data_IF_507238206002
#
_entry.id   IF_507238206002
#
_cell.length_a   1.000
_cell.length_b   1.000
_cell.length_c   1.000
_cell.angle_alpha   90.00
_cell.angle_beta   90.00
_cell.angle_gamma   90.00
#
_symmetry.space_group_name_H-M   'P 1'
#
loop_
_entity.id
_entity.type
_entity.pdbx_description
1 polymer ?
#
# COMPACT_ATOMS: atom_id res chain seq x y z
N UNK A 1 -43.33 -18.14 -43.12
CA UNK A 1 -42.55 -17.66 -42.66
C UNK A 1 -42.58 -16.30 -41.69
N UNK A 2 -43.17 -16.48 -40.78
CA UNK A 2 -43.52 -15.67 -39.40
C UNK A 2 -42.96 -14.89 -38.70
N UNK A 3 -42.42 -13.68 -39.17
CA UNK A 3 -41.40 -12.65 -38.78
C UNK A 3 -41.63 -12.50 -37.61
N UNK A 4 -40.79 -13.06 -36.31
CA UNK A 4 -41.09 -12.45 -34.86
C UNK A 4 -40.40 -11.17 -34.90
N UNK A 5 -41.17 -10.36 -34.26
CA UNK A 5 -40.51 -8.94 -34.05
C UNK A 5 -40.34 -9.01 -32.33
N UNK A 6 -38.91 -8.60 -32.20
CA UNK A 6 -38.35 -8.73 -30.36
C UNK A 6 -38.97 -7.23 -30.07
N UNK A 7 -39.78 -6.93 -29.99
CA UNK A 7 -40.05 -5.44 -29.09
C UNK A 7 -41.71 -5.05 -28.25
N UNK A 8 -42.14 -6.44 -28.47
CA UNK A 8 -43.54 -6.02 -27.83
C UNK A 8 -44.03 -5.38 -26.12
N UNK A 9 -43.00 -5.97 -25.10
CA UNK A 9 -43.43 -5.92 -23.94
C UNK A 9 -43.08 -4.48 -23.57
N UNK A 10 -42.03 -3.72 -23.53
CA UNK A 10 -41.87 -2.39 -23.29
C UNK A 10 -42.61 -1.47 -24.11
N UNK A 11 -43.26 -1.12 -25.18
CA UNK A 11 -43.93 -0.57 -25.83
C UNK A 11 -45.08 -0.80 -25.51
N UNK A 12 -45.98 -1.71 -25.57
CA UNK A 12 -47.12 -2.27 -24.95
C UNK A 12 -47.51 -1.94 -23.19
N UNK A 13 -46.76 -1.48 -22.27
CA UNK A 13 -46.08 -1.05 -21.05
C UNK A 13 -46.28 0.83 -21.16
N UNK A 14 -45.86 1.33 -22.15
CA UNK A 14 -45.71 2.31 -22.64
C UNK A 14 -47.28 2.49 -22.76
N UNK A 15 -48.00 2.18 -24.10
CA UNK A 15 -49.07 2.73 -24.38
C UNK A 15 -50.42 2.25 -23.37
N UNK A 16 -50.02 1.26 -22.56
CA UNK A 16 -51.05 1.13 -21.60
C UNK A 16 -51.01 2.38 -20.19
N UNK A 17 -49.37 2.84 -20.04
CA UNK A 17 -49.40 3.96 -19.05
C UNK A 17 -49.80 5.03 -19.64
N UNK A 18 -50.05 5.51 -21.15
CA UNK A 18 -50.29 6.45 -21.66
C UNK A 18 -51.75 6.75 -21.65
N UNK A 19 -52.21 5.77 -21.72
CA UNK A 19 -54.19 5.08 -21.99
C UNK A 19 -54.62 5.31 -20.65
N UNK A 20 -53.95 5.02 -19.32
CA UNK A 20 -54.25 5.30 -18.10
C UNK A 20 -54.63 6.76 -17.72
N UNK A 21 -53.76 7.11 -18.48
CA UNK A 21 -53.41 8.75 -18.07
C UNK A 21 -54.54 9.64 -18.61
N UNK A 22 -55.48 8.88 -19.35
CA UNK A 22 -56.17 9.78 -19.96
C UNK A 22 -57.77 9.16 -19.66
N UNK A 23 -57.86 8.33 -18.83
CA UNK A 23 -59.04 8.05 -17.75
C UNK A 23 -59.29 8.32 -16.36
N UNK A 24 -58.37 9.34 -16.15
CA UNK A 24 -57.84 9.98 -15.08
C UNK A 24 -57.83 11.47 -15.25
N UNK A 25 -58.64 11.90 -16.12
CA UNK A 25 -58.37 13.69 -16.29
C UNK A 25 -57.14 14.63 -16.05
N UNK A 26 -56.18 14.34 -15.72
CA UNK A 26 -55.35 14.81 -15.50
C UNK A 26 -54.33 15.09 -16.69
N UNK A 27 -54.64 14.65 -17.67
CA UNK A 27 -53.63 15.33 -18.99
C UNK A 27 -54.78 16.71 -19.02
N UNK A 28 -53.86 17.88 -19.19
CA UNK A 28 -54.51 19.16 -20.16
C UNK A 28 -54.03 19.26 -21.11
N UNK A 29 -54.84 19.85 -21.93
CA UNK A 29 -55.02 19.72 -23.83
C UNK A 29 -53.37 19.96 -24.29
N UNK A 30 -52.23 19.52 -23.61
CA UNK A 30 -51.10 20.18 -24.39
C UNK A 30 -50.63 18.64 -24.83
N UNK A 31 -50.17 18.76 -26.33
CA UNK A 31 -49.48 17.30 -26.86
C UNK A 31 -48.36 16.83 -25.73
N UNK A 32 -48.55 15.47 -25.45
CA UNK A 32 -47.70 15.15 -24.83
C UNK A 32 -47.01 13.43 -25.77
N UNK A 33 -45.65 13.48 -25.97
CA UNK A 33 -44.81 12.61 -26.13
C UNK A 33 -43.99 11.94 -25.13
N UNK A 34 -43.80 10.33 -25.41
CA UNK A 34 -43.08 9.54 -24.64
C UNK A 34 -42.15 9.04 -25.55
N UNK A 35 -40.74 8.68 -25.24
CA UNK A 35 -39.53 7.89 -25.45
C UNK A 35 -40.08 6.14 -25.26
N UNK A 36 -39.48 5.59 -25.87
CA UNK A 36 -39.57 4.13 -25.85
C UNK A 36 -38.02 3.21 -26.32
N UNK A 37 -37.48 2.85 -25.68
CA UNK A 37 -36.28 1.73 -25.74
C UNK A 37 -36.47 0.72 -26.58
N UNK A 38 -35.92 0.23 -27.84
CA UNK A 38 -36.74 -0.88 -28.05
C UNK A 38 -36.25 -2.56 -27.45
N UNK A 39 -35.47 -2.31 -26.55
CA UNK A 39 -34.80 -3.30 -25.35
C UNK A 39 -34.28 -2.03 -23.99
N UNK A 40 -33.83 -3.23 -23.07
CA UNK A 40 -33.26 -2.25 -22.01
C UNK A 40 -31.82 -2.90 -21.66
N UNK A 41 -30.84 -3.43 -22.43
CA UNK A 41 -29.80 -4.33 -22.64
C UNK A 41 -29.50 -4.68 -23.82
N UNK A 42 -28.45 -4.78 -24.78
CA UNK A 42 -27.87 -5.50 -25.65
C UNK A 42 -26.38 -5.86 -25.05
N UNK A 43 -25.96 -7.18 -26.31
CA UNK A 43 -24.20 -7.44 -26.08
C UNK A 43 -24.00 -6.46 -27.52
N UNK A 44 -23.37 -5.70 -27.39
CA UNK A 44 -22.13 -5.71 -28.85
C UNK A 44 -22.07 -6.10 -29.46
N UNK A 45 -22.03 -7.68 -29.66
CA UNK A 45 -21.86 -8.57 -30.63
C UNK A 45 -23.05 -8.95 -31.39
N UNK A 46 -24.66 -8.30 -30.77
CA UNK A 46 -25.99 -8.50 -30.96
C UNK A 46 -25.94 -7.48 -32.35
N UNK A 47 -25.86 -7.74 -33.70
CA UNK A 47 -26.02 -6.63 -35.11
C UNK A 47 -27.65 -6.47 -34.95
N UNK A 48 -28.25 -6.31 -33.96
CA UNK A 48 -29.91 -5.82 -33.81
C UNK A 48 -29.67 -4.43 -33.97
N UNK A 49 -30.42 -3.76 -34.83
CA UNK A 49 -30.48 -2.39 -34.87
C UNK A 49 -31.63 -2.06 -33.72
N UNK A 50 -30.97 -0.83 -32.84
CA UNK A 50 -31.86 -0.51 -31.86
C UNK A 50 -32.80 0.30 -32.11
N UNK A 51 -33.36 0.95 -31.76
CA UNK A 51 -34.32 1.83 -32.01
C UNK A 51 -35.24 2.53 -30.68
N UNK A 52 -35.14 3.97 -30.75
CA UNK A 52 -35.87 4.70 -29.69
C UNK A 52 -36.92 5.38 -30.49
N UNK A 53 -37.95 4.92 -29.98
CA UNK A 53 -39.12 5.45 -30.39
C UNK A 53 -39.74 6.47 -29.77
N UNK A 54 -40.36 7.51 -30.28
CA UNK A 54 -40.87 9.33 -29.81
C UNK A 54 -42.19 8.85 -30.34
N UNK A 55 -43.64 8.42 -29.63
CA UNK A 55 -44.80 8.17 -29.30
C UNK A 55 -45.79 9.29 -28.84
N UNK A 56 -46.46 10.01 -29.42
CA UNK A 56 -47.81 10.59 -29.06
C UNK A 56 -48.98 10.34 -29.21
N UNK A 57 -49.92 11.00 -28.54
CA UNK A 57 -51.21 10.19 -28.85
C UNK A 57 -52.22 10.51 -29.71
N UNK A 58 -51.72 11.50 -29.95
CA UNK A 58 -52.91 12.22 -31.29
C UNK A 58 -51.94 11.90 -32.90
N UNK A 59 -52.55 12.42 -33.76
CA UNK A 59 -52.12 12.12 -35.15
C UNK A 59 -51.83 13.30 -35.46
N UNK A 60 -52.23 14.64 -35.21
CA UNK A 60 -52.95 15.67 -35.78
C UNK A 60 -51.85 17.11 -35.87
N UNK A 61 -51.62 17.18 -37.25
CA UNK A 61 -50.15 18.08 -37.12
C UNK A 61 -48.77 17.45 -37.42
N UNK A 62 -47.63 18.30 -37.85
CA UNK A 62 -46.37 17.82 -37.96
C UNK A 62 -46.12 18.29 -36.26
N UNK A 63 -45.55 17.62 -35.74
CA UNK A 63 -44.69 17.50 -34.51
C UNK A 63 -43.10 17.72 -34.60
N UNK A 64 -42.32 18.34 -34.64
CA UNK A 64 -41.27 19.35 -33.79
C UNK A 64 -40.87 18.55 -32.86
N UNK A 65 -40.23 17.46 -32.42
CA UNK A 65 -39.48 16.94 -30.53
C UNK A 65 -38.26 17.21 -31.00
N UNK A 66 -37.90 18.20 -29.92
CA UNK A 66 -36.43 18.63 -29.30
C UNK A 66 -35.96 17.42 -28.31
N UNK A 67 -34.42 16.84 -28.91
CA UNK A 67 -34.06 15.76 -28.02
C UNK A 67 -32.53 16.00 -27.75
N UNK A 68 -31.58 15.29 -26.86
CA UNK A 68 -30.37 15.22 -26.47
C UNK A 68 -30.42 13.80 -26.79
N UNK A 69 -28.93 12.78 -27.31
CA UNK A 69 -28.69 11.49 -26.52
C UNK A 69 -26.82 12.12 -25.65
N UNK A 70 -26.93 10.83 -24.93
CA UNK A 70 -26.14 11.28 -23.92
C UNK A 70 -25.75 9.65 -23.22
N UNK A 71 -25.11 9.51 -22.26
CA UNK A 71 -24.69 8.70 -21.79
C UNK A 71 -22.93 8.45 -21.70
N UNK A 72 -22.97 7.19 -21.25
CA UNK A 72 -21.30 6.39 -21.11
C UNK A 72 -20.57 6.30 -22.61
N UNK A 73 -21.59 5.47 -23.97
CA UNK A 73 -20.95 5.10 -24.50
C UNK A 73 -20.77 6.47 -25.66
N UNK A 74 -20.02 6.14 -26.32
CA UNK A 74 -18.96 7.24 -27.37
C UNK A 74 -19.89 7.20 -28.67
N UNK A 75 -19.80 7.98 -29.33
CA UNK A 75 -20.80 7.85 -30.74
C UNK A 75 -19.12 7.86 -31.67
N UNK A 76 -19.91 6.97 -32.07
CA UNK A 76 -18.43 6.33 -33.44
C UNK A 76 -17.32 5.59 -32.99
N UNK A 77 -17.58 5.14 -31.81
CA UNK A 77 -16.78 4.08 -30.98
C UNK A 77 -17.51 2.80 -30.60
N UNK A 78 -18.58 3.39 -29.75
CA UNK A 78 -19.65 1.99 -29.48
C UNK A 78 -21.16 1.92 -30.23
N UNK A 79 -20.93 2.91 -30.60
CA UNK A 79 -22.50 3.16 -31.47
C UNK A 79 -22.44 4.20 -32.84
N UNK A 80 -23.41 3.87 -33.95
CA UNK A 80 -23.53 5.29 -34.98
C UNK A 80 -24.87 5.04 -35.06
N UNK A 81 -25.69 6.64 -36.02
CA UNK A 81 -27.02 6.44 -36.08
C UNK A 81 -26.96 6.10 -37.38
N UNK A 82 -27.72 5.34 -37.75
CA UNK A 82 -28.64 4.77 -39.05
C UNK A 82 -29.39 5.48 -39.82
N UNK A 83 -30.45 6.19 -39.17
CA UNK A 83 -31.50 6.88 -39.30
C UNK A 83 -32.00 7.56 -38.19
N UNK A 84 -33.08 8.93 -38.53
CA UNK A 84 -32.37 10.00 -39.58
C UNK A 84 -30.99 10.54 -39.05
N UNK A 85 -30.37 10.80 -40.07
CA UNK A 85 -29.21 11.55 -40.12
C UNK A 85 -28.78 12.42 -38.82
N UNK A 86 -28.65 12.55 -37.58
CA UNK A 86 -28.59 13.28 -36.37
C UNK A 86 -27.24 13.68 -35.91
N UNK A 87 -26.84 14.78 -35.15
CA UNK A 87 -25.34 14.49 -34.69
C UNK A 87 -25.82 14.30 -33.04
N UNK A 88 -25.42 13.09 -32.03
CA UNK A 88 -25.66 12.78 -30.99
C UNK A 88 -24.77 13.71 -30.16
N UNK A 89 -23.76 14.52 -30.57
CA UNK A 89 -22.88 15.43 -29.72
C UNK A 89 -24.20 17.24 -29.43
N UNK A 90 -25.07 17.14 -29.90
CA UNK A 90 -26.13 18.41 -30.43
C UNK A 90 -26.99 18.07 -29.87
N UNK A 91 -27.95 19.14 -29.53
CA UNK A 91 -29.34 19.17 -29.73
C UNK A 91 -29.74 18.87 -30.88
N UNK A 92 -30.99 17.93 -30.95
CA UNK A 92 -31.35 17.68 -32.09
C UNK A 92 -33.24 17.67 -32.42
N UNK A 93 -33.52 17.42 -33.35
CA UNK A 93 -34.82 17.24 -33.70
C UNK A 93 -35.39 16.94 -34.92
N UNK A 94 -36.49 15.53 -34.27
CA UNK A 94 -37.28 14.63 -34.98
C UNK A 94 -38.65 15.17 -35.22
N UNK A 95 -39.12 15.20 -36.22
CA UNK A 95 -40.36 15.65 -36.92
C UNK A 95 -41.40 13.62 -36.84
N UNK A 96 -42.34 13.94 -35.96
CA UNK A 96 -43.31 13.19 -36.18
C UNK A 96 -44.66 13.33 -36.84
N UNK A 97 -44.70 13.35 -38.54
CA UNK A 97 -45.82 13.73 -39.23
C UNK A 97 -47.20 13.51 -38.64
N UNK A 98 -47.75 14.55 -39.42
CA UNK A 98 -48.95 14.52 -39.53
C UNK A 98 -49.70 13.19 -40.25
N UNK A 99 -50.51 12.67 -39.12
CA UNK A 99 -51.18 11.12 -39.92
C UNK A 99 -50.29 9.87 -38.95
N UNK A 100 -49.47 10.46 -38.69
CA UNK A 100 -48.60 9.29 -37.39
C UNK A 100 -48.22 9.59 -35.89
N UNK A 101 -48.43 8.74 -35.26
CA UNK A 101 -48.36 8.71 -33.72
C UNK A 101 -47.20 8.90 -33.11
N UNK A 102 -45.89 8.18 -33.96
CA UNK A 102 -44.78 7.87 -33.84
C UNK A 102 -43.85 8.20 -34.98
N UNK A 103 -42.44 8.70 -34.38
CA UNK A 103 -41.04 8.62 -35.32
C UNK A 103 -39.97 7.87 -34.89
N UNK A 104 -38.86 7.41 -35.40
CA UNK A 104 -38.22 6.67 -34.70
C UNK A 104 -36.42 7.07 -35.31
N UNK A 105 -35.66 6.79 -33.94
CA UNK A 105 -34.53 7.07 -34.10
C UNK A 105 -33.84 5.53 -34.48
N UNK A 106 -32.99 5.07 -35.49
CA UNK A 106 -32.51 3.73 -35.02
C UNK A 106 -31.05 3.73 -35.22
N UNK A 107 -30.40 3.22 -34.24
CA UNK A 107 -28.82 3.20 -33.91
C UNK A 107 -28.25 1.91 -34.53
N UNK A 108 -27.21 1.47 -34.75
CA UNK A 108 -26.11 0.04 -34.88
C UNK A 108 -25.19 0.28 -33.58
N UNK A 109 -24.96 -0.76 -32.88
CA UNK A 109 -23.88 -0.94 -32.23
C UNK A 109 -22.42 -1.05 -33.36
N UNK A 110 -21.66 -0.49 -32.57
CA UNK A 110 -20.03 -1.02 -33.52
C UNK A 110 -19.79 -2.25 -32.04
N UNK A 111 -19.38 -3.12 -32.83
CA UNK A 111 -19.03 -4.43 -32.21
C UNK A 111 -16.99 -4.02 -32.77
N UNK A 112 -16.52 -3.97 -31.45
CA UNK A 112 -15.02 -4.44 -31.53
C UNK A 112 -14.09 -5.56 -30.98
N UNK A 113 -13.28 -5.27 -30.44
CA UNK A 113 -12.73 -5.93 -29.85
C UNK A 113 -11.90 -5.66 -28.51
N UNK A 114 -12.19 -4.55 -28.18
CA UNK A 114 -11.28 -4.07 -26.86
C UNK A 114 -12.59 -3.86 -25.91
N UNK A 115 -11.63 -4.45 -24.58
CA UNK A 115 -12.41 -4.98 -23.60
C UNK A 115 -12.88 -3.46 -22.10
N UNK A 116 -14.05 -3.21 -22.13
CA UNK A 116 -14.66 -2.26 -21.90
C UNK A 116 -15.75 -2.76 -21.25
N UNK A 117 -16.29 -1.63 -20.22
CA UNK A 117 -17.21 -1.89 -18.73
C UNK A 117 -18.58 -1.38 -19.39
N UNK A 118 -19.50 -2.22 -19.06
CA UNK A 118 -21.13 -1.52 -19.34
C UNK A 118 -21.32 -0.18 -19.40
N UNK A 119 -21.69 0.04 -21.33
CA UNK A 119 -21.92 1.45 -21.38
C UNK A 119 -23.44 1.70 -21.32
N UNK A 120 -23.79 3.17 -21.41
CA UNK A 120 -25.39 3.48 -21.74
C UNK A 120 -25.55 4.22 -23.25
N UNK A 121 -26.58 4.28 -23.50
CA UNK A 121 -27.00 5.00 -24.75
C UNK A 121 -28.47 5.45 -23.64
N UNK A 122 -28.59 6.62 -23.48
CA UNK A 122 -29.67 7.80 -22.86
C UNK A 122 -30.22 8.73 -24.01
N UNK A 123 -31.53 8.45 -24.24
CA UNK A 123 -32.13 9.78 -24.99
C UNK A 123 -33.03 10.69 -24.01
N UNK A 124 -32.72 11.99 -24.46
CA UNK A 124 -33.96 12.46 -23.63
C UNK A 124 -34.54 13.88 -24.78
N UNK A 125 -35.79 13.58 -24.20
CA UNK A 125 -36.91 14.71 -24.93
C UNK A 125 -36.75 16.29 -23.69
N UNK A 126 -36.38 17.20 -24.95
CA UNK A 126 -36.30 18.36 -24.41
C UNK A 126 -37.66 19.47 -24.41
N UNK A 127 -38.42 18.91 -25.34
CA UNK A 127 -39.35 19.96 -25.74
C UNK A 127 -39.98 19.34 -26.92
N UNK A 128 -40.95 20.71 -27.80
CA UNK A 128 -41.41 20.64 -28.97
C UNK A 128 -39.99 21.64 -29.42
N UNK A 129 -40.40 22.10 -31.13
CA UNK A 129 -39.68 22.39 -31.96
C UNK A 129 -39.63 23.95 -31.63
N UNK A 130 -40.27 24.34 -30.55
CA UNK A 130 -40.77 25.64 -30.36
C UNK A 130 -39.95 26.38 -28.98
N UNK A 131 -40.19 25.69 -28.34
CA UNK A 131 -39.20 25.25 -26.92
C UNK A 131 -40.54 25.19 -25.75
N UNK A 132 -41.68 24.54 -26.23
CA UNK A 132 -42.80 24.09 -25.12
C UNK A 132 -42.46 22.72 -24.95
N UNK A 133 -43.08 22.78 -23.42
CA UNK A 133 -43.27 21.11 -22.74
C UNK A 133 -43.66 20.53 -23.60
N UNK A 134 -43.90 19.31 -23.69
CA UNK A 134 -44.39 18.77 -24.72
C UNK A 134 -44.86 16.82 -23.54
N UNK A 135 -43.67 17.15 -22.45
CA UNK A 135 -43.68 15.89 -21.58
C UNK A 135 -44.33 16.46 -20.22
N UNK A 136 -44.99 15.47 -19.40
CA UNK A 136 -45.05 15.84 -18.30
C UNK A 136 -45.72 15.03 -17.58
N UNK A 137 -45.26 14.90 -16.11
CA UNK A 137 -45.68 13.19 -15.43
C UNK A 137 -46.61 12.67 -15.13
N UNK A 138 -46.46 11.77 -16.66
CA UNK A 138 -45.84 10.37 -15.02
C UNK A 138 -45.44 10.23 -16.94
N UNK A 139 -45.31 10.64 -17.94
CA UNK A 139 -44.98 10.01 -19.21
C UNK A 139 -43.28 10.14 -18.52
N UNK A 140 -42.70 9.47 -19.53
CA UNK A 140 -40.82 9.36 -19.03
C UNK A 140 -40.62 9.93 -20.54
N UNK A 141 -39.68 11.18 -19.77
CA UNK A 141 -38.82 11.80 -21.05
C UNK A 141 -37.82 11.45 -21.28
N UNK A 142 -37.08 9.96 -20.86
CA UNK A 142 -35.99 9.63 -21.17
C UNK A 142 -36.07 8.13 -21.17
N UNK A 143 -35.68 7.72 -21.74
CA UNK A 143 -35.18 5.85 -21.81
C UNK A 143 -34.04 5.72 -22.25
N UNK A 144 -32.84 4.92 -21.91
CA UNK A 144 -31.67 3.92 -21.80
C UNK A 144 -31.89 2.61 -22.56
N UNK A 145 -30.71 2.37 -23.17
CA UNK A 145 -30.22 0.94 -23.22
C UNK A 145 -28.74 0.67 -23.16
N UNK A 146 -28.50 -0.25 -22.19
CA UNK A 146 -27.36 -0.59 -21.61
C UNK A 146 -26.64 -1.30 -22.18
N UNK A 147 -25.62 -1.03 -23.12
CA UNK A 147 -24.38 -2.31 -24.15
C UNK A 147 -23.56 -2.68 -23.19
N UNK A 148 -23.58 -3.92 -23.39
CA UNK A 148 -22.55 -5.22 -22.85
C UNK A 148 -21.65 -5.73 -23.73
N UNK A 149 -20.38 -5.63 -22.93
CA UNK A 149 -18.72 -5.47 -23.48
C UNK A 149 -19.09 -7.16 -23.96
N UNK A 150 -18.84 -7.78 -24.71
CA UNK A 150 -18.18 -9.60 -25.13
C UNK A 150 -17.09 -9.94 -25.13
N UNK A 151 -15.99 -9.22 -25.01
CA UNK A 151 -14.79 -9.14 -25.24
C UNK A 151 -14.39 -10.45 -24.09
N UNK A 152 -13.25 -11.43 -23.92
CA UNK A 152 -12.88 -12.47 -23.07
C UNK A 152 -11.78 -12.30 -22.54
N UNK A 153 -12.48 -11.54 -21.38
CA UNK A 153 -10.87 -10.86 -20.26
C UNK A 153 -10.69 -11.96 -19.39
N UNK A 154 -9.26 -11.93 -18.87
CA UNK A 154 -9.25 -11.88 -17.28
C UNK A 154 -9.12 -10.99 -16.63
N UNK A 155 -9.41 -11.85 -15.01
CA UNK A 155 -9.43 -11.05 -13.73
C UNK A 155 -8.46 -11.46 -13.19
N UNK A 156 -7.78 -11.30 -11.85
CA UNK A 156 -7.17 -11.62 -11.10
C UNK A 156 -7.62 -11.30 -9.23
N UNK A 157 -8.13 -11.83 -8.43
CA UNK A 157 -8.39 -11.61 -7.10
C UNK A 157 -7.58 -12.32 -5.99
N UNK A 158 -7.80 -12.09 -4.99
CA UNK A 158 -7.17 -12.76 -3.77
C UNK A 158 -8.07 -13.75 -3.64
N UNK A 159 -7.56 -14.56 -3.09
CA UNK A 159 -8.47 -16.12 -2.69
C UNK A 159 -7.80 -16.09 -1.37
N UNK A 160 -6.63 -16.64 -0.88
CA UNK A 160 -6.75 -16.70 -0.05
C UNK A 160 -5.23 -16.24 0.97
N UNK A 161 -5.69 -15.38 1.99
CA UNK A 161 -3.73 -14.40 2.32
C UNK A 161 -3.13 -15.37 2.93
N UNK A 162 -1.78 -15.29 2.89
CA UNK A 162 -0.46 -15.89 3.46
C UNK A 162 -0.35 -15.46 4.69
N UNK A 163 0.55 -16.13 5.55
CA UNK A 163 1.10 -15.64 6.56
C UNK A 163 1.74 -16.59 7.08
N UNK A 164 3.03 -16.16 7.73
CA UNK A 164 4.27 -17.12 8.66
C UNK A 164 3.63 -17.58 9.95
N UNK A 165 3.88 -18.56 10.53
CA UNK A 165 5.41 -19.60 9.88
C UNK A 165 5.28 -20.36 8.77
N UNK A 166 3.35 -20.30 8.22
CA UNK A 166 3.38 -21.94 7.25
C UNK A 166 1.96 -21.55 6.31
N UNK A 167 1.26 -20.48 6.69
CA UNK A 167 0.00 -20.25 6.21
C UNK A 167 0.36 -19.84 4.48
N UNK A 168 0.31 -21.22 3.32
CA UNK A 168 0.09 -20.69 1.94
C UNK A 168 -0.99 -19.69 1.73
N UNK A 169 -1.13 -18.81 0.91
CA UNK A 169 -1.71 -18.15 0.25
C UNK A 169 -1.65 -18.29 -0.99
N UNK A 170 -2.68 -18.03 -1.82
CA UNK A 170 -3.24 -18.00 -3.37
C UNK A 170 -3.82 -16.60 -4.16
N UNK A 171 -3.98 -16.65 -5.17
CA UNK A 171 -4.49 -15.48 -6.29
C UNK A 171 -5.20 -16.09 -7.40
N UNK A 172 -6.41 -16.29 -7.10
CA UNK A 172 -7.21 -17.00 -8.15
C UNK A 172 -7.57 -15.88 -9.16
N UNK A 173 -7.09 -16.40 -10.76
CA UNK A 173 -7.34 -16.06 -12.33
C UNK A 173 -8.61 -16.48 -12.78
N UNK A 174 -9.42 -15.58 -13.10
CA UNK A 174 -10.69 -15.94 -13.69
C UNK A 174 -10.61 -15.79 -15.23
N UNK A 175 -11.38 -16.11 -16.11
CA UNK A 175 -11.72 -16.12 -17.21
C UNK A 175 -13.19 -16.64 -17.65
N UNK A 176 -14.08 -15.76 -17.57
CA UNK A 176 -15.43 -16.03 -17.61
C UNK A 176 -16.31 -16.06 -18.91
N UNK A 177 -15.78 -17.27 -19.79
CA UNK A 177 -16.58 -17.74 -21.14
C UNK A 177 -17.07 -19.03 -20.67
N UNK A 178 -17.95 -19.87 -21.58
CA UNK A 178 -18.00 -20.84 -21.77
C UNK A 178 -16.25 -21.95 -21.73
N UNK A 179 -16.40 -22.90 -20.88
CA UNK A 179 -15.59 -23.57 -20.69
C UNK A 179 -14.51 -23.89 -22.05
N UNK A 180 -13.13 -23.49 -21.96
CA UNK A 180 -12.37 -23.64 -23.29
C UNK A 180 -12.23 -24.99 -23.10
N UNK A 181 -12.04 -25.61 -24.83
CA UNK A 181 -11.52 -27.38 -25.06
C UNK A 181 -10.03 -27.47 -24.68
N UNK A 182 -9.40 -26.01 -25.03
CA UNK A 182 -7.85 -26.30 -24.64
C UNK A 182 -7.43 -25.22 -23.40
N UNK A 183 -6.22 -25.24 -22.73
CA UNK A 183 -6.33 -24.49 -22.06
C UNK A 183 -5.58 -23.32 -22.41
N UNK A 184 -5.94 -22.27 -21.32
CA UNK A 184 -5.23 -20.79 -21.65
C UNK A 184 -4.80 -20.02 -21.08
N UNK A 185 -3.21 -19.60 -21.77
CA UNK A 185 -1.90 -19.34 -21.44
C UNK A 185 -1.85 -18.18 -20.94
N UNK A 186 -1.65 -17.92 -19.70
CA UNK A 186 -1.28 -16.01 -19.56
C UNK A 186 0.04 -15.86 -18.70
N UNK A 187 0.70 -14.63 -18.73
CA UNK A 187 1.51 -14.02 -18.41
C UNK A 187 0.65 -13.09 -17.14
N UNK A 188 1.75 -12.54 -16.23
CA UNK A 188 2.00 -12.06 -15.01
C UNK A 188 3.03 -11.38 -14.54
N UNK A 189 3.21 -10.66 -13.46
CA UNK A 189 3.92 -10.10 -12.73
C UNK A 189 4.25 -9.58 -11.18
N UNK A 190 4.96 -10.48 -10.66
CA UNK A 190 4.76 -10.07 -9.30
C UNK A 190 5.88 -8.21 -9.25
N UNK A 191 5.02 -8.29 -7.70
CA UNK A 191 6.01 -6.53 -7.65
C UNK A 191 5.24 -6.12 -5.79
N UNK A 192 5.77 -5.61 -5.49
CA UNK A 192 5.53 -4.71 -3.91
C UNK A 192 6.93 -4.77 -3.28
N UNK A 193 6.55 -4.78 -1.91
CA UNK A 193 7.68 -5.08 -0.69
C UNK A 193 7.99 -5.95 -0.54
N UNK A 194 7.46 -7.52 -0.79
CA UNK A 194 7.53 -8.67 -1.01
C UNK A 194 9.02 -9.34 -1.69
N UNK A 195 9.62 -9.81 -1.17
CA UNK A 195 11.02 -10.82 -1.81
C UNK A 195 10.60 -11.92 -2.44
N UNK A 196 10.84 -12.44 -3.45
CA UNK A 196 10.78 -13.39 -3.91
C UNK A 196 12.11 -13.95 -3.00
N UNK A 197 12.17 -15.59 -3.04
CA UNK A 197 13.21 -16.45 -1.75
C UNK A 197 13.56 -15.97 -0.54
N UNK A 198 12.92 -14.79 -0.17
CA UNK A 198 12.96 -14.34 1.10
C UNK A 198 11.30 -14.35 1.69
N UNK A 199 10.51 -13.82 1.53
CA UNK A 199 9.38 -13.54 2.08
C UNK A 199 8.58 -14.56 1.69
N UNK A 200 8.39 -15.09 0.15
CA UNK A 200 8.15 -16.14 -0.54
C UNK A 200 8.71 -16.70 -1.43
N UNK A 201 8.22 -17.87 -1.86
CA UNK A 201 8.98 -18.63 -2.90
C UNK A 201 8.77 -18.00 -4.15
N UNK A 202 9.25 -17.87 -5.34
CA UNK A 202 8.92 -17.16 -6.67
C UNK A 202 7.96 -17.75 -7.19
N UNK A 203 6.98 -16.96 -7.60
CA UNK A 203 5.88 -17.92 -8.40
C UNK A 203 6.18 -18.17 -9.92
N UNK A 204 5.73 -19.14 -10.26
CA UNK A 204 5.46 -20.13 -11.50
C UNK A 204 4.34 -19.44 -12.36
N UNK A 205 5.21 -19.64 -13.47
CA UNK A 205 3.95 -19.24 -14.77
C UNK A 205 2.96 -20.87 -14.65
N UNK A 206 1.88 -20.34 -14.82
CA UNK A 206 0.67 -21.42 -14.98
C UNK A 206 -0.51 -21.03 -15.79
N UNK A 207 -1.16 -21.93 -16.21
CA UNK A 207 -2.10 -21.77 -17.46
C UNK A 207 -3.35 -22.16 -16.64
N UNK A 208 -4.64 -21.56 -17.37
CA UNK A 208 -6.45 -21.85 -16.95
C UNK A 208 -6.44 -23.12 -17.68
N UNK A 209 -6.91 -24.55 -17.16
CA UNK A 209 -6.30 -26.12 -17.37
C UNK A 209 -7.58 -26.03 -18.86
N UNK A 210 -7.68 -26.80 -19.70
CA UNK A 210 -8.87 -27.15 -20.73
C UNK A 210 -10.22 -27.41 -19.46
N UNK A 211 -11.27 -27.28 -19.89
CA UNK A 211 -12.49 -27.09 -19.42
C UNK A 211 -12.50 -26.56 -18.00
N UNK A 212 -11.77 -25.35 -17.73
CA UNK A 212 -12.00 -24.69 -16.46
C UNK A 212 -12.00 -23.23 -16.36
N UNK A 213 -12.88 -22.41 -15.99
CA UNK A 213 -12.78 -20.71 -16.28
C UNK A 213 -12.14 -20.49 -15.37
N UNK A 214 -10.93 -21.12 -14.42
CA UNK A 214 -9.90 -20.34 -13.63
C UNK A 214 -8.82 -21.55 -13.10
N UNK A 215 -7.66 -20.27 -12.75
CA UNK A 215 -6.61 -21.25 -12.06
C UNK A 215 -6.53 -20.20 -10.55
N UNK A 216 -5.95 -21.12 -9.71
CA UNK A 216 -5.36 -20.33 -8.93
C UNK A 216 -3.76 -20.39 -8.86
N UNK A 217 -3.18 -18.97 -8.86
CA UNK A 217 -1.88 -19.23 -8.24
C UNK A 217 -1.27 -19.12 -7.29
N UNK A 218 -0.42 -20.20 -6.73
CA UNK A 218 -0.19 -20.72 -5.14
C UNK A 218 0.81 -19.61 -5.06
N UNK A 219 0.80 -19.01 -3.84
CA UNK A 219 1.67 -18.36 -3.04
C UNK A 219 1.78 -19.33 -1.74
N UNK A 220 3.78 -19.85 -1.55
CA UNK A 220 4.29 -20.41 -1.20
C UNK A 220 4.86 -19.45 0.08
N UNK A 221 4.69 -19.19 1.69
CA UNK A 221 5.28 -18.49 2.21
C UNK A 221 6.72 -19.13 2.66
N UNK A 222 7.28 -18.06 3.05
CA UNK A 222 9.11 -19.24 3.63
C UNK A 222 8.91 -17.66 4.74
N UNK A 223 8.95 -18.98 5.95
CA UNK A 223 8.69 -18.50 7.16
C UNK A 223 10.79 -17.85 7.63
N UNK A 224 10.63 -16.63 7.70
CA UNK A 224 12.16 -16.45 8.10
C UNK A 224 12.60 -16.31 9.59
N UNK A 225 13.26 -14.83 10.10
CA UNK A 225 13.67 -14.69 11.14
C UNK A 225 13.74 -12.79 11.37
N UNK A 226 13.06 -12.14 9.94
CA UNK A 226 12.70 -10.80 10.26
C UNK A 226 12.05 -10.67 10.42
N UNK A 227 12.06 -9.28 11.27
CA UNK A 227 10.92 -8.42 12.01
C UNK A 227 10.21 -7.67 11.26
N UNK A 228 9.42 -7.57 9.35
CA UNK A 228 9.43 -7.17 8.52
C UNK A 228 7.73 -6.73 8.01
N UNK A 229 6.81 -6.63 9.23
CA UNK A 229 5.72 -6.38 9.57
C UNK A 229 4.84 -5.40 8.16
N UNK A 230 3.54 -6.11 7.27
CA UNK A 230 2.90 -5.55 6.57
C UNK A 230 3.62 -5.08 4.67
N UNK A 231 4.80 -6.19 4.89
CA UNK A 231 5.08 -6.81 3.21
C UNK A 231 3.90 -7.24 2.53
N UNK A 232 4.04 -6.35 1.11
CA UNK A 232 2.80 -6.33 0.23
C UNK A 232 3.51 -7.32 -1.02
N UNK A 233 2.82 -8.32 -1.49
CA UNK A 233 3.02 -8.95 -3.09
C UNK A 233 2.01 -8.18 -3.53
N UNK A 234 2.15 -7.99 -4.74
CA UNK A 234 1.21 -7.83 -6.14
C UNK A 234 1.28 -8.19 -7.06
N UNK A 235 0.51 -8.68 -7.75
CA UNK A 235 0.58 -9.72 -8.63
C UNK A 235 -0.70 -8.85 -9.95
N UNK A 236 0.12 -8.43 -11.26
CA UNK A 236 -0.51 -7.89 -12.25
C UNK A 236 -0.80 -8.97 -13.79
N UNK A 237 -1.62 -8.96 -13.77
CA UNK A 237 -1.70 -9.50 -15.28
C UNK A 237 -0.99 -8.48 -16.53
N UNK A 238 -0.62 -9.24 -17.30
CA UNK A 238 -0.31 -8.90 -18.77
C UNK A 238 -1.31 -9.28 -19.64
N UNK A 239 -1.57 -7.66 -20.56
CA UNK A 239 -2.68 -8.08 -21.83
C UNK A 239 -1.82 -9.02 -23.17
N UNK A 240 -2.58 -9.39 -24.26
CA UNK A 240 -1.68 -10.26 -24.86
C UNK A 240 -2.66 -9.98 -25.84
N UNK A 241 -2.58 -10.55 -27.50
CA UNK A 241 -3.04 -10.12 -28.66
C UNK A 241 -4.50 -11.33 -28.59
N UNK A 242 -4.41 -12.29 -27.57
CA UNK A 242 -5.49 -13.45 -27.42
C UNK A 242 -6.02 -13.54 -26.21
N UNK A 243 -6.00 -12.86 -25.62
CA UNK A 243 -7.14 -11.86 -24.26
C UNK A 243 -6.96 -10.90 -23.74
N UNK A 244 -8.07 -9.94 -23.17
CA UNK A 244 -7.78 -8.40 -22.66
C UNK A 244 -8.37 -8.66 -21.25
N UNK A 245 -7.55 -7.75 -20.22
CA UNK A 245 -7.56 -7.64 -18.60
C UNK A 245 -8.96 -6.46 -18.88
N UNK A 246 -9.99 -7.18 -17.98
CA UNK A 246 -10.98 -6.98 -17.20
C UNK A 246 -10.70 -5.25 -16.58
N UNK A 247 -11.51 -4.19 -17.06
CA UNK A 247 -10.85 -3.08 -16.25
C UNK A 247 -11.13 -2.68 -15.01
N UNK A 248 -10.05 -2.38 -14.28
CA UNK A 248 -9.95 -2.68 -13.18
C UNK A 248 -9.71 -3.89 -12.16
N UNK A 249 -9.51 -4.82 -13.07
CA UNK A 249 -9.19 -6.44 -12.37
C UNK A 249 -8.70 -6.83 -12.54
N UNK A 250 -7.37 -6.27 -13.02
CA UNK A 250 -6.37 -6.78 -13.65
C UNK A 250 -4.83 -7.20 -12.69
N UNK A 251 -5.33 -6.47 -11.51
CA UNK A 251 -4.31 -6.52 -10.08
C UNK A 251 -4.80 -6.95 -8.83
N UNK A 252 -4.19 -7.92 -8.63
CA UNK A 252 -4.58 -8.24 -7.33
C UNK A 252 -2.89 -8.56 -5.95
N UNK A 253 -3.66 -7.90 -4.84
CA UNK A 253 -2.21 -7.64 -3.99
C UNK A 253 -2.92 -8.13 -2.30
N UNK A 254 -1.49 -8.99 -1.52
CA UNK A 254 -1.98 -9.50 -0.50
C UNK A 254 -1.22 -8.97 0.18
N UNK A 255 -1.46 -8.58 1.65
CA UNK A 255 -0.20 -8.66 2.76
C UNK A 255 0.32 -10.16 3.11
N UNK A 256 1.49 -10.21 3.23
CA UNK A 256 1.79 -11.25 3.96
C UNK A 256 2.24 -10.86 5.54
N UNK A 257 1.21 -12.12 6.31
CA UNK A 257 1.37 -11.66 7.16
C UNK A 257 2.56 -12.18 8.05
N UNK A 258 3.22 -11.43 9.04
CA UNK A 258 4.16 -11.81 9.78
C UNK A 258 4.76 -12.16 11.67
N UNK A 259 5.12 -13.08 11.67
CA UNK A 259 5.08 -13.78 12.69
C UNK A 259 6.83 -13.55 14.05
N UNK A 260 7.34 -13.07 13.43
CA UNK A 260 8.30 -12.02 13.89
C UNK A 260 8.04 -10.82 14.73
N UNK A 261 9.11 -10.57 15.92
CA UNK A 261 8.74 -9.11 16.79
C UNK A 261 10.22 -9.11 16.84
N UNK A 262 10.63 -7.35 16.74
CA UNK A 262 11.74 -7.16 16.82
C UNK A 262 12.34 -5.48 17.02
N UNK A 263 13.38 -5.26 17.29
CA UNK A 263 13.49 -4.01 18.17
C UNK A 263 13.24 -2.63 16.58
N UNK A 264 12.38 -1.79 17.09
CA UNK A 264 11.81 -1.08 16.41
C UNK A 264 12.63 0.68 16.91
N UNK A 265 12.99 0.76 18.17
CA UNK A 265 13.44 2.48 18.44
C UNK A 265 13.72 2.13 20.12
N UNK A 266 14.93 2.76 20.07
CA UNK A 266 16.06 2.77 21.31
C UNK A 266 15.65 4.72 22.14
N UNK A 267 15.25 4.47 23.14
CA UNK A 267 15.45 6.20 23.69
C UNK A 267 15.76 6.08 25.18
N UNK A 268 15.60 7.23 26.00
CA UNK A 268 15.45 7.38 27.14
C UNK A 268 14.04 7.02 27.92
N UNK A 269 13.77 6.54 29.12
CA UNK A 269 12.69 6.80 29.89
C UNK A 269 11.86 8.02 30.34
N UNK A 270 10.96 8.42 30.62
CA UNK A 270 10.70 9.12 30.75
C UNK A 270 11.07 10.50 32.14
N UNK A 271 12.15 9.74 33.03
CA UNK A 271 12.54 10.08 34.20
C UNK A 271 13.99 10.65 33.70
N UNK A 272 14.58 10.28 32.96
CA UNK A 272 15.90 10.24 32.07
C UNK A 272 15.87 11.24 30.61
N UNK A 273 15.39 13.13 30.96
CA UNK A 273 15.20 13.55 29.75
C UNK A 273 17.21 14.07 29.23
N UNK A 274 16.96 14.98 28.02
CA UNK A 274 18.71 15.53 27.59
C UNK A 274 19.43 15.94 28.65
N UNK A 275 20.29 15.73 28.96
CA UNK A 275 21.28 16.59 29.55
C UNK A 275 22.41 15.51 29.81
N UNK A 276 23.13 16.57 30.52
CA UNK A 276 24.92 15.76 31.36
C UNK A 276 24.44 15.07 32.56
N UNK A 277 25.24 13.61 32.69
CA UNK A 277 24.75 12.76 33.48
C UNK A 277 25.78 12.64 34.32
N UNK A 278 26.00 12.95 35.68
CA UNK A 278 27.30 12.61 36.65
C UNK A 278 27.57 11.73 37.11
N UNK A 279 28.86 10.62 37.32
CA UNK A 279 29.07 9.71 37.91
C UNK A 279 27.90 9.34 39.10
N UNK A 280 27.18 7.93 39.16
CA UNK A 280 26.56 7.15 39.57
C UNK A 280 25.17 7.61 39.75
N UNK A 281 25.11 8.73 38.74
CA UNK A 281 23.59 8.89 37.70
C UNK A 281 23.31 7.81 37.20
N UNK A 282 21.67 7.40 37.44
CA UNK A 282 21.44 6.45 36.32
C UNK A 282 20.20 6.64 35.34
N UNK A 283 21.15 6.65 34.01
CA UNK A 283 20.15 6.30 33.28
C UNK A 283 19.07 5.33 32.85
N UNK A 284 17.81 5.34 32.33
CA UNK A 284 16.93 4.52 31.90
C UNK A 284 16.82 5.01 30.33
N UNK A 285 17.22 3.53 29.93
CA UNK A 285 17.45 3.19 28.60
C UNK A 285 16.16 2.39 28.13
N UNK A 286 15.42 2.63 27.36
CA UNK A 286 14.34 1.98 26.32
C UNK A 286 14.27 1.56 25.49
N UNK A 287 13.95 0.36 25.04
CA UNK A 287 14.11 -0.96 24.40
C UNK A 287 12.64 -1.38 23.44
N UNK A 288 12.22 -0.29 22.66
CA UNK A 288 10.98 -0.54 21.78
C UNK A 288 10.84 -1.54 20.63
N UNK A 289 9.78 -2.51 20.88
CA UNK A 289 9.49 -3.83 20.04
C UNK A 289 7.92 -3.93 18.95
N UNK A 290 8.04 -4.21 18.00
CA UNK A 290 7.21 -4.17 17.17
C UNK A 290 5.85 -4.54 18.01
N UNK A 291 6.04 -5.68 18.79
CA UNK A 291 5.02 -6.37 19.59
C UNK A 291 5.44 -6.64 21.05
N UNK A 292 4.46 -7.30 21.48
CA UNK A 292 4.59 -7.37 22.98
C UNK A 292 5.71 -8.35 23.25
N UNK A 293 6.95 -8.58 23.99
CA UNK A 293 7.88 -9.34 24.33
C UNK A 293 7.62 -9.54 25.76
N UNK A 294 8.52 -11.13 25.61
CA UNK A 294 8.28 -11.83 27.21
C UNK A 294 9.51 -12.30 27.31
N UNK A 295 10.16 -11.81 28.25
CA UNK A 295 11.34 -11.69 29.04
C UNK A 295 11.68 -12.79 30.78
N UNK A 296 12.61 -13.68 29.91
CA UNK A 296 13.57 -14.64 31.37
C UNK A 296 14.68 -14.07 31.21
N UNK A 297 15.48 -14.50 32.24
CA UNK A 297 16.68 -14.27 32.77
C UNK A 297 17.54 -12.89 33.14
N UNK A 298 18.30 -12.77 32.57
CA UNK A 298 18.78 -11.07 33.01
C UNK A 298 19.34 -10.19 31.88
N UNK A 299 18.44 -10.08 30.83
CA UNK A 299 19.39 -9.43 29.41
C UNK A 299 20.13 -8.19 29.56
N UNK A 300 21.23 -8.06 28.93
CA UNK A 300 22.00 -6.70 29.48
C UNK A 300 22.16 -5.84 27.75
N UNK A 301 22.37 -4.66 28.02
CA UNK A 301 22.56 -3.89 26.53
C UNK A 301 24.08 -3.01 27.05
N UNK A 302 25.05 -3.39 26.11
CA UNK A 302 25.65 -2.89 26.16
C UNK A 302 26.46 -1.07 25.45
N UNK A 303 26.41 -0.55 26.33
CA UNK A 303 26.65 0.91 25.92
C UNK A 303 27.76 1.39 25.69
N UNK A 304 27.77 2.61 25.14
CA UNK A 304 29.15 3.20 24.22
C UNK A 304 29.37 4.41 25.55
N UNK A 305 29.74 3.57 26.19
CA UNK A 305 30.29 4.63 27.78
C UNK A 305 31.91 5.30 27.63
N UNK A 306 32.73 5.30 26.94
CA UNK A 306 34.31 5.16 26.81
C UNK A 306 34.79 4.19 26.53
N UNK A 307 35.98 4.27 26.49
CA UNK A 307 37.49 3.30 25.74
C UNK A 307 36.54 1.56 26.12
N UNK A 308 36.30 1.23 27.28
CA UNK A 308 35.20 -0.04 27.64
C UNK A 308 33.83 0.40 27.17
N UNK A 309 33.22 -0.67 27.00
CA UNK A 309 31.75 -0.77 27.36
C UNK A 309 31.18 -0.90 28.56
N UNK A 310 30.29 -0.37 28.59
CA UNK A 310 29.63 -0.12 29.92
C UNK A 310 28.41 -1.10 29.74
N UNK A 311 27.60 -1.40 30.97
CA UNK A 311 26.61 -2.79 30.83
C UNK A 311 24.95 -2.28 31.30
N UNK A 312 23.93 -1.58 30.75
CA UNK A 312 23.02 -1.46 31.25
C UNK A 312 22.32 -3.19 31.82
N UNK A 313 21.39 -2.80 32.48
CA UNK A 313 21.07 -3.96 33.36
C UNK A 313 19.14 -3.98 33.23
N UNK A 314 18.63 -5.21 32.65
CA UNK A 314 17.29 -5.23 32.37
C UNK A 314 16.41 -5.01 33.55
N UNK A 315 15.35 -3.92 33.92
CA UNK A 315 14.54 -3.91 34.91
C UNK A 315 13.55 -4.17 34.56
N UNK A 316 12.86 -3.70 34.01
CA UNK A 316 11.27 -3.74 33.67
C UNK A 316 10.61 -3.85 32.14
N UNK A 317 9.34 -3.94 32.15
CA UNK A 317 8.84 -3.97 30.88
C UNK A 317 8.19 -5.20 29.99
N UNK A 318 8.35 -6.72 31.39
CA UNK A 318 8.12 -8.22 30.78
C UNK A 318 6.62 -8.01 30.32
N UNK A 319 6.18 -8.67 28.76
CA UNK A 319 4.80 -8.96 28.99
C UNK A 319 4.21 -7.19 28.03
N UNK A 320 4.94 -6.28 27.79
CA UNK A 320 4.73 -5.18 27.11
C UNK A 320 5.84 -5.11 25.86
N UNK A 321 5.32 -4.21 24.76
CA UNK A 321 6.60 -3.93 23.80
C UNK A 321 7.41 -3.11 24.41
N UNK A 322 7.68 -2.67 25.38
CA UNK A 322 9.24 -1.86 25.84
C UNK A 322 9.91 -2.39 26.77
N UNK A 323 10.93 -2.61 26.74
CA UNK A 323 11.52 -3.11 27.68
C UNK A 323 12.98 -2.12 28.38
N UNK A 324 12.91 -1.45 29.61
CA UNK A 324 13.87 -1.01 30.04
C UNK A 324 14.80 -1.44 30.70
N UNK A 325 15.88 -0.70 30.85
CA UNK A 325 17.44 -1.16 31.08
C UNK A 325 17.87 -0.34 31.91
N UNK A 326 18.51 -0.29 32.74
CA UNK A 326 18.84 0.74 33.62
C UNK A 326 20.86 0.87 33.72
N UNK A 327 21.57 1.78 33.11
CA UNK A 327 22.69 2.19 32.93
C UNK A 327 23.03 2.99 34.21
N UNK A 328 24.17 3.11 35.24
CA UNK A 328 24.56 3.86 36.11
C UNK A 328 26.02 4.27 35.55
N UNK A 329 26.60 5.44 36.04
CA UNK A 329 27.33 6.39 35.29
C UNK A 329 28.52 5.48 36.18
N UNK A 330 29.89 5.19 35.65
CA UNK A 330 30.65 4.52 36.50
C UNK A 330 31.65 6.02 36.70
N UNK A 331 32.57 5.19 37.39
CA UNK A 331 34.16 5.80 37.26
C UNK A 331 34.57 5.89 35.39
N UNK A 332 35.00 7.05 35.17
CA UNK A 332 36.02 7.10 33.96
C UNK A 332 34.93 6.81 32.92
N UNK A 333 33.93 6.91 33.06
CA UNK A 333 32.64 6.75 32.23
C UNK A 333 32.89 8.20 31.37
N UNK A 334 32.69 8.41 30.03
CA UNK A 334 32.57 9.18 29.16
C UNK A 334 31.97 9.38 27.63
N UNK A 335 30.59 9.77 27.40
CA UNK A 335 30.77 10.02 26.53
C UNK A 335 30.34 11.57 25.63
N UNK A 336 30.23 12.24 24.50
CA UNK A 336 29.50 13.07 24.53
C UNK A 336 27.88 13.49 23.93
N UNK A 337 27.74 12.04 23.54
CA UNK A 337 26.17 11.63 23.26
C UNK A 337 25.91 10.27 23.35
N UNK A 338 25.57 9.84 23.65
CA UNK A 338 25.37 7.95 24.33
C UNK A 338 24.85 7.84 23.89
N UNK A 339 24.79 6.45 23.08
CA UNK A 339 24.55 5.11 22.68
C UNK A 339 25.00 3.76 22.96
N UNK A 340 24.36 2.84 21.87
CA UNK A 340 25.27 1.28 22.71
C UNK A 340 25.75 0.78 21.75
N UNK A 341 27.00 0.16 21.74
CA UNK A 341 28.08 -0.43 21.30
C UNK A 341 28.10 -0.60 19.23
N UNK A 342 26.75 -1.08 19.48
CA UNK A 342 26.99 -1.74 17.93
C UNK A 342 25.36 -2.35 17.85
N UNK A 343 24.78 -2.67 16.43
CA UNK A 343 23.26 -3.36 16.39
C UNK A 343 23.16 -4.49 17.09
N UNK A 344 23.81 -5.14 17.64
CA UNK A 344 23.89 -6.34 18.32
C UNK A 344 24.42 -6.82 19.70
N UNK A 345 24.31 -5.23 19.99
CA UNK A 345 24.34 -4.61 21.61
C UNK A 345 23.36 -5.39 23.03
N UNK A 346 22.56 -5.62 22.61
CA UNK A 346 20.81 -6.25 23.29
C UNK A 346 21.68 -7.87 23.54
N UNK A 347 22.01 -8.08 24.29
CA UNK A 347 22.48 -9.65 24.84
C UNK A 347 21.46 -10.28 25.91
N UNK A 348 21.41 -11.41 25.57
CA UNK A 348 20.10 -12.34 26.29
C UNK A 348 20.68 -12.65 27.82
N UNK A 349 22.02 -12.85 28.13
CA UNK A 349 22.64 -13.09 29.07
C UNK A 349 21.89 -14.51 29.82
N UNK A 350 22.11 -15.82 29.01
CA UNK A 350 21.60 -16.62 29.65
C UNK A 350 19.49 -17.09 29.44
N UNK A 351 19.12 -15.89 29.73
CA UNK A 351 17.61 -15.64 29.32
C UNK A 351 17.17 -15.86 28.13
N UNK A 352 15.92 -15.57 27.80
CA UNK A 352 15.08 -15.16 26.62
C UNK A 352 14.73 -13.96 26.38
N UNK A 353 14.37 -13.61 24.96
CA UNK A 353 13.20 -12.92 24.75
C UNK A 353 12.59 -12.81 23.44
N UNK A 354 11.20 -13.23 23.70
CA UNK A 354 10.49 -14.11 22.69
C UNK A 354 9.01 -13.14 22.56
N UNK A 355 8.50 -13.52 21.46
CA UNK A 355 7.35 -12.89 21.03
C UNK A 355 6.14 -13.37 22.73
N UNK A 356 5.54 -12.22 23.33
CA UNK A 356 4.78 -12.42 23.91
C UNK A 356 3.95 -13.83 24.01
N UNK A 357 3.24 -14.76 24.74
CA UNK A 357 2.28 -15.42 24.88
C UNK A 357 2.97 -16.56 23.78
N UNK A 358 4.04 -16.44 23.04
CA UNK A 358 4.59 -17.90 22.11
C UNK A 358 5.93 -18.01 22.13
N UNK A 359 6.50 -18.83 21.54
CA UNK A 359 7.80 -19.77 21.69
C UNK A 359 8.65 -18.84 20.68
N UNK A 360 8.38 -17.84 19.80
CA UNK A 360 9.16 -17.31 18.31
C UNK A 360 10.14 -16.27 19.50
N UNK A 361 11.70 -16.32 19.20
CA UNK A 361 12.39 -15.59 19.73
C UNK A 361 12.11 -13.83 18.69
N UNK A 362 12.71 -13.10 19.54
CA UNK A 362 12.30 -11.77 19.35
C UNK A 362 13.80 -11.66 18.30
N UNK A 363 13.54 -11.12 17.39
CA UNK A 363 14.89 -10.14 16.90
C UNK A 363 15.49 -8.97 17.41
N UNK A 364 16.96 -9.36 17.54
CA UNK A 364 17.03 -8.23 18.97
C UNK A 364 18.22 -7.34 18.43
N UNK A 365 18.44 -7.28 16.82
CA UNK A 365 19.21 -6.52 15.95
C UNK A 365 18.48 -4.78 16.29
N UNK A 366 19.28 -4.03 17.12
CA UNK A 366 18.70 -2.72 16.97
C UNK A 366 19.48 -1.66 15.75
N UNK A 367 18.42 -0.50 15.75
CA UNK A 367 18.91 0.58 14.91
C UNK A 367 20.58 1.09 14.41
N UNK A 368 20.99 1.16 13.66
CA UNK A 368 22.47 1.57 13.36
C UNK A 368 22.59 2.58 14.67
N UNK A 369 23.75 2.83 15.59
CA UNK A 369 24.19 3.95 16.07
C UNK A 369 24.19 5.30 15.40
N UNK A 370 23.51 6.00 15.80
CA UNK A 370 23.70 7.60 14.83
C UNK A 370 22.52 7.26 14.03
N UNK A 371 21.75 6.48 13.61
CA UNK A 371 20.60 6.58 12.47
C UNK A 371 19.39 6.75 13.14
N UNK A 372 18.44 6.84 12.44
CA UNK A 372 17.19 7.36 12.88
C UNK A 372 16.63 5.87 13.88
N UNK A 373 16.03 5.85 15.37
CA UNK A 373 15.31 5.02 15.99
C UNK A 373 16.43 4.32 16.73
N UNK A 374 17.86 5.23 16.67
CA UNK A 374 19.18 4.63 17.81
C UNK A 374 19.15 5.74 18.89
N UNK A 375 19.93 5.70 19.84
CA UNK A 375 20.07 6.13 21.38
C UNK A 375 20.74 7.95 20.72
N UNK A 376 21.28 8.43 20.29
CA UNK A 376 22.07 8.88 20.19
C UNK A 376 21.22 9.80 19.34
N UNK A 377 20.51 9.16 17.92
CA UNK A 377 19.75 9.97 17.59
C UNK A 377 18.34 10.23 17.90
N UNK A 378 18.12 9.59 19.15
CA UNK A 378 16.77 9.96 19.75
C UNK A 378 16.65 10.77 20.77
N UNK A 379 17.65 10.80 21.31
CA UNK A 379 18.24 11.55 22.41
C UNK A 379 19.64 12.47 22.76
N UNK A 380 19.95 13.33 23.17
CA UNK A 380 20.94 13.87 23.45
C UNK A 380 21.47 13.64 25.10
N UNK A 381 21.93 12.67 25.12
CA UNK A 381 22.49 12.19 26.64
C UNK A 381 24.32 12.29 26.89
N UNK A 382 24.84 13.06 27.21
CA UNK A 382 26.19 13.34 27.92
C UNK A 382 26.62 12.65 29.23
N UNK A 383 27.66 12.03 29.14
CA UNK A 383 27.42 11.07 30.24
C UNK A 383 29.26 11.54 30.68
N UNK A 384 29.33 11.90 32.23
CA UNK A 384 30.86 12.77 33.03
C UNK A 384 30.77 11.77 34.13
N UNK A 385 31.54 10.38 34.14
CA UNK A 385 31.72 10.04 34.98
C UNK A 385 32.99 10.05 35.86
N UNK A 386 33.80 11.53 35.56
CA UNK A 386 35.24 11.86 35.86
C UNK A 386 34.62 12.70 37.03
N UNK A 387 35.22 12.30 38.32
CA UNK A 387 34.73 13.01 39.67
C UNK A 387 36.02 14.15 39.12
N UNK A 388 35.41 15.50 39.13
CA UNK A 388 35.89 16.61 39.67
C UNK A 388 36.87 16.76 40.85
N UNK A 389 37.84 16.89 40.07
CA UNK A 389 39.02 16.48 41.12
C UNK A 389 40.79 15.96 40.26
N UNK A 390 40.20 15.40 39.32
CA UNK A 390 41.74 14.71 38.44
C UNK A 390 41.49 15.28 36.81
N UNK A 391 40.81 16.22 36.73
CA UNK A 391 41.24 17.04 35.48
C UNK A 391 42.56 17.59 35.69
N UNK A 392 43.33 17.16 34.68
CA UNK A 392 44.74 18.02 34.63
C UNK A 392 44.90 19.31 34.68
N UNK A 393 45.17 20.04 35.61
CA UNK A 393 45.12 21.56 35.16
C UNK A 393 46.00 21.67 34.28
N UNK A 394 45.82 22.40 33.03
CA UNK A 394 47.75 22.44 32.28
C UNK A 394 48.35 23.09 33.03
N UNK A 395 49.39 23.02 32.98
CA UNK A 395 50.46 23.51 33.72
C UNK A 395 51.21 24.76 33.81
N UNK A 396 50.90 25.39 35.37
CA UNK A 396 51.53 26.18 34.79
C UNK A 396 53.12 25.77 36.17
N UNK A 397 54.22 25.17 35.01
CA UNK A 397 55.44 25.81 35.75
C UNK A 397 55.89 26.85 36.94
N UNK A 398 56.00 26.75 38.34
CA UNK A 398 56.47 27.41 39.00
C UNK A 398 57.75 27.00 38.98
N UNK A 399 58.89 27.84 39.05
CA UNK A 399 60.25 27.43 39.12
C UNK A 399 60.60 27.89 40.71
N UNK A 400 60.89 27.16 41.63
CA UNK A 400 61.94 28.15 42.59
C UNK A 400 61.40 28.35 43.51
N UNK A 401 61.32 28.43 45.11
CA UNK A 401 62.21 28.20 45.71
C UNK A 401 62.43 27.28 46.97
N UNK A 402 63.73 26.95 47.67
CA UNK A 402 63.83 25.74 48.73
C UNK A 402 64.21 26.50 50.09
N UNK A 403 63.11 27.22 50.49
CA UNK A 403 63.43 26.89 52.22
C UNK A 403 63.02 25.95 53.11
N UNK A 404 64.33 25.12 53.37
CA UNK A 404 63.87 24.19 54.49
C UNK A 404 65.18 25.29 55.78
N UNK A 405 64.06 25.12 56.71
CA UNK A 405 64.49 25.31 57.99
C UNK A 405 65.43 24.21 58.63
N UNK A 406 66.87 24.31 58.62
CA UNK A 406 67.58 23.76 59.76
C UNK A 406 67.59 23.80 60.78
N UNK A 407 67.56 22.66 61.72
CA UNK A 407 67.86 22.23 63.19
C UNK A 407 68.81 21.23 62.59
N UNK A 408 70.05 21.37 62.78
CA UNK A 408 71.42 20.34 62.79
C UNK A 408 71.06 19.71 63.64
N UNK A 409 72.03 18.25 63.51
CA UNK A 409 73.24 17.79 64.02
C UNK A 409 73.35 16.18 63.54
N UNK A 410 74.61 15.60 63.13
CA UNK A 410 74.89 14.61 63.37
C UNK A 410 75.60 14.10 62.09
N UNK A 411 76.33 14.21 61.15
CA UNK A 411 77.13 13.18 60.54
C UNK A 411 77.14 11.77 60.48
N UNK A 412 77.18 11.31 59.33
CA UNK A 412 77.83 9.80 58.85
C UNK A 412 77.19 8.94 57.82
N UNK A 413 77.80 8.72 56.95
CA UNK A 413 78.27 8.10 56.23
C UNK A 413 77.30 7.06 55.30
N UNK A 414 77.47 7.57 53.88
CA UNK A 414 78.06 6.42 53.08
C UNK A 414 76.78 5.28 51.85
N UNK A 415 76.74 5.81 50.76
CA UNK A 415 76.48 4.70 49.49
C UNK A 415 74.56 4.37 49.47
N UNK A 416 74.39 4.31 48.15
CA UNK A 416 74.47 3.53 46.83
C UNK A 416 73.18 3.92 46.10
N UNK A 417 73.78 4.17 45.58
CA UNK A 417 73.54 3.88 43.69
C UNK A 417 72.12 3.16 43.25
N UNK A 418 71.62 4.19 42.40
CA UNK A 418 71.19 3.21 41.22
C UNK A 418 70.65 4.34 40.14
N UNK A 419 71.29 4.38 39.14
CA UNK A 419 71.21 5.03 38.47
C UNK A 419 70.28 4.78 36.98
N UNK A 420 69.19 5.81 36.71
CA UNK A 420 68.77 5.86 35.57
C UNK A 420 68.89 4.90 33.84
N UNK A 421 67.72 4.71 33.59
CA UNK A 421 68.00 4.54 31.78
C UNK A 421 69.06 4.95 30.95
N UNK A 422 69.62 3.76 30.05
CA UNK A 422 69.09 4.72 28.66
C UNK A 422 69.34 3.66 27.50
N UNK A 423 68.11 4.13 26.67
CA UNK A 423 68.31 2.85 25.77
C UNK A 423 68.74 3.56 24.67
N UNK A 424 68.97 2.46 23.19
CA UNK A 424 68.89 2.94 21.96
C UNK A 424 70.59 3.51 21.67
N UNK A 425 71.73 2.75 21.11
CA UNK A 425 71.98 3.50 19.54
C UNK A 425 72.95 2.16 18.86
N UNK A 426 72.36 1.90 18.38
CA UNK A 426 72.65 0.40 17.05
C UNK A 426 73.25 1.30 16.19
N UNK A 427 74.45 0.95 15.60
CA UNK A 427 75.82 1.96 14.86
C UNK A 427 76.42 0.60 14.30
N UNK A 428 75.93 0.11 13.02
CA UNK A 428 76.48 -0.80 11.77
C UNK A 428 77.98 -0.44 11.25
N UNK A 429 79.18 -1.35 11.75
CA UNK A 429 80.49 -0.89 10.81
C UNK A 429 80.33 -2.04 9.64
N UNK A 430 81.08 -1.45 8.84
CA UNK A 430 80.99 -1.55 7.67
C UNK A 430 82.78 -1.97 7.76
N UNK A 431 83.61 -2.50 7.23
CA UNK A 431 84.77 -2.68 7.29
C UNK A 431 85.37 -2.40 6.58
N UNK A 432 86.81 -1.45 6.33
CA UNK A 432 87.78 -1.65 5.24
C UNK A 432 88.98 -1.52 6.20
N UNK A 433 89.93 -2.06 5.70
CA UNK A 433 91.31 -2.46 5.74
C UNK A 433 92.36 -0.87 5.74
N UNK A 434 93.42 -0.97 6.46
CA UNK A 434 94.51 -1.69 6.44
C UNK A 434 95.39 -1.47 7.92
#
# INVERSE_FOLDING_TARGET
>A
MTVHYPCFPRCLAALGLLLLLMSTGRASAAEQVLIVASQATINESDNTPLTFTFIRMTSVGDLDVNFTISGTATFEEDYTVSAPAIDPSLSNTITIPNGSNSATISLTIDNDNLAELSETITVTINGDGAGGTIYTAPVSSSDSIVILDDEPVLEIVLNVTAAEPATNGSFTVSYPLPARTSAVPFTFVASGTAIAGIDYQALVSIDIPANQNFVNIPVTIINDSLADDGKVLTVSLTSSSTYLIKPGAGIASMTLGNDDTGVTDVSSGPSTPNGTYLLGSIITITVTFSEAVAVTGSPTLDVAAGPSPALAQYFDGNGTTTLSFRYTVGPEDSSADLDYTNTTALALNGGSIVRAGTTNPAVLILPTPGQAGSLSANRNLVVDGILNGQKPVPGTVQSTDSHTSQCGFGQGISALLLLCMLAGLTLSVRRIKH
#
